data_IF_639139646723
#
_entry.id   IF_639139646723
#
_cell.length_a   1.000
_cell.length_b   1.000
_cell.length_c   1.000
_cell.angle_alpha   90.00
_cell.angle_beta   90.00
_cell.angle_gamma   90.00
#
_symmetry.space_group_name_H-M   'P 1'
#
loop_
_entity.id
_entity.type
_entity.pdbx_description
1 polymer ?
#
# COMPACT_ATOMS: atom_id res chain seq x y z
N UNK A 1 -30.61 56.28 33.49
CA UNK A 1 -30.77 54.61 33.20
C UNK A 1 -31.62 54.89 31.79
N UNK A 2 -31.35 55.11 30.86
CA UNK A 2 -32.02 54.41 29.27
C UNK A 2 -32.21 53.55 29.20
N UNK A 3 -33.75 53.28 28.89
CA UNK A 3 -34.30 51.99 28.66
C UNK A 3 -34.18 52.08 27.23
N UNK A 4 -33.72 50.95 26.40
CA UNK A 4 -33.40 51.18 24.84
C UNK A 4 -34.91 50.81 23.94
N UNK A 5 -35.22 51.61 23.20
CA UNK A 5 -36.55 51.46 22.65
C UNK A 5 -36.54 50.46 21.62
N UNK A 6 -37.48 49.77 21.52
CA UNK A 6 -38.08 48.60 20.43
C UNK A 6 -37.38 48.73 18.78
N UNK A 7 -37.45 49.85 18.82
CA UNK A 7 -36.61 49.99 17.79
C UNK A 7 -35.56 49.79 17.34
N UNK A 8 -34.14 50.00 18.47
CA UNK A 8 -33.21 49.29 18.02
C UNK A 8 -33.07 47.71 18.53
N UNK A 9 -34.01 47.55 18.77
CA UNK A 9 -34.04 45.52 18.76
C UNK A 9 -34.13 45.21 17.13
N UNK A 10 -34.75 45.99 16.56
CA UNK A 10 -34.78 45.81 15.03
C UNK A 10 -34.02 45.95 14.25
N UNK A 11 -32.71 46.70 14.89
CA UNK A 11 -31.63 47.22 14.36
C UNK A 11 -30.71 45.93 14.58
N UNK A 12 -30.87 45.29 15.86
CA UNK A 12 -30.10 44.28 16.08
C UNK A 12 -30.42 42.74 15.57
N UNK A 13 -31.63 43.01 14.93
CA UNK A 13 -32.45 41.60 14.37
C UNK A 13 -31.52 41.56 13.25
N UNK A 14 -30.96 42.41 12.44
CA UNK A 14 -30.27 42.60 11.18
C UNK A 14 -28.81 42.21 11.54
N UNK A 15 -28.08 42.18 12.51
CA UNK A 15 -26.58 41.41 12.85
C UNK A 15 -27.17 40.15 13.28
N UNK A 16 -27.85 38.90 12.13
CA UNK A 16 -27.76 37.77 11.87
C UNK A 16 -26.80 37.43 11.76
N UNK A 17 -25.88 37.19 12.34
CA UNK A 17 -24.21 36.43 12.10
C UNK A 17 -24.93 35.34 10.65
N UNK A 18 -24.05 36.50 9.48
CA UNK A 18 -23.85 35.54 8.68
C UNK A 18 -22.90 34.32 8.78
N UNK A 19 -23.47 33.14 7.99
CA UNK A 19 -22.77 31.74 8.50
C UNK A 19 -22.97 31.78 9.78
N UNK A 20 -23.57 30.67 10.52
CA UNK A 20 -23.26 29.58 11.00
C UNK A 20 -22.39 28.79 10.29
N UNK A 21 -21.35 28.28 10.40
CA UNK A 21 -20.07 27.30 10.34
C UNK A 21 -20.77 26.42 9.94
N UNK A 22 -21.01 25.90 8.46
CA UNK A 22 -21.61 24.55 7.73
C UNK A 22 -21.23 23.47 8.76
N UNK A 23 -22.18 23.17 9.55
CA UNK A 23 -21.16 21.79 10.30
C UNK A 23 -20.52 21.11 9.22
N UNK A 24 -19.84 20.82 9.99
CA UNK A 24 -18.46 20.08 8.65
C UNK A 24 -18.99 18.55 8.38
N UNK A 25 -20.12 18.57 8.27
CA UNK A 25 -20.83 17.41 6.67
C UNK A 25 -19.29 16.70 6.62
N UNK A 26 -19.03 15.73 6.83
CA UNK A 26 -18.67 14.89 6.54
C UNK A 26 -18.25 14.46 4.68
N UNK A 27 -17.89 15.30 4.42
CA UNK A 27 -17.74 14.97 2.60
C UNK A 27 -17.46 13.42 2.17
N UNK A 28 -18.03 12.85 1.33
CA UNK A 28 -17.77 11.43 0.58
C UNK A 28 -16.38 11.35 0.23
N UNK A 29 -15.85 12.58 -0.21
CA UNK A 29 -14.56 12.39 -1.21
C UNK A 29 -13.39 12.22 0.02
N UNK A 30 -13.26 13.45 1.08
CA UNK A 30 -12.78 13.30 2.15
C UNK A 30 -12.68 11.50 2.99
N UNK A 31 -14.18 11.21 2.92
CA UNK A 31 -14.12 9.43 3.55
C UNK A 31 -13.06 8.64 2.72
N UNK A 32 -13.68 8.69 1.36
CA UNK A 32 -12.93 7.97 0.22
C UNK A 32 -11.48 8.14 -0.05
N UNK A 33 -10.96 9.84 0.44
CA UNK A 33 -9.37 9.75 0.47
C UNK A 33 -8.80 8.76 1.64
N UNK A 34 -9.16 9.23 3.07
CA UNK A 34 -8.71 8.52 3.85
C UNK A 34 -8.91 7.22 4.20
N UNK A 35 -10.10 6.28 3.60
CA UNK A 35 -9.96 5.32 3.60
C UNK A 35 -8.88 4.40 2.80
N UNK A 36 -9.07 4.98 1.20
CA UNK A 36 -7.84 4.75 0.67
C UNK A 36 -6.35 5.25 1.29
N UNK A 37 -5.90 5.92 1.52
CA UNK A 37 -5.01 6.10 2.12
C UNK A 37 -4.14 4.79 3.12
N UNK A 38 -5.23 4.86 4.54
CA UNK A 38 -5.53 4.00 5.33
C UNK A 38 -5.22 2.67 4.52
N UNK A 39 -6.21 2.30 3.99
CA UNK A 39 -5.60 0.79 3.65
C UNK A 39 -4.61 0.66 2.58
N UNK A 40 -3.91 1.66 1.71
CA UNK A 40 -2.61 1.58 1.31
C UNK A 40 -1.59 1.41 2.30
N UNK A 41 -1.74 2.30 3.02
CA UNK A 41 -0.46 2.29 4.43
C UNK A 41 -0.33 1.03 5.08
N UNK A 42 -1.72 0.43 5.77
CA UNK A 42 -1.80 -0.69 6.66
C UNK A 42 -1.48 -2.05 5.62
N UNK A 43 -1.92 -1.75 4.26
CA UNK A 43 -1.29 -3.30 3.09
C UNK A 43 0.21 -3.17 3.03
N UNK A 44 0.39 -2.04 2.59
CA UNK A 44 2.00 -1.71 2.37
C UNK A 44 2.73 -2.04 3.61
N UNK A 45 2.55 -1.54 4.42
CA UNK A 45 3.02 -2.09 5.88
C UNK A 45 3.51 -3.49 6.25
N UNK A 46 2.14 -4.18 6.07
CA UNK A 46 1.89 -5.38 6.04
C UNK A 46 3.03 -6.05 5.52
N UNK A 47 2.73 -5.81 4.22
CA UNK A 47 3.52 -6.11 3.09
C UNK A 47 5.07 -6.20 3.28
N UNK A 48 5.24 -5.41 3.91
CA UNK A 48 7.14 -4.89 4.09
C UNK A 48 7.21 -5.53 5.21
N UNK A 49 6.72 -5.87 6.11
CA UNK A 49 6.64 -6.56 7.67
C UNK A 49 6.61 -7.84 7.59
N UNK A 50 6.02 -8.37 6.66
CA UNK A 50 6.20 -9.63 6.28
C UNK A 50 7.14 -10.77 5.84
N UNK A 51 8.25 -9.57 4.51
CA UNK A 51 9.11 -9.80 4.16
C UNK A 51 10.10 -9.59 5.24
N UNK A 52 10.51 -8.89 6.29
CA UNK A 52 11.22 -8.49 7.12
C UNK A 52 11.21 -9.58 7.53
N UNK A 53 10.22 -10.03 8.90
CA UNK A 53 9.88 -11.05 9.65
C UNK A 53 10.51 -12.17 8.93
N UNK A 54 10.61 -12.71 7.70
CA UNK A 54 10.53 -13.69 6.75
C UNK A 54 11.82 -14.08 6.91
N UNK A 55 13.21 -13.04 6.42
CA UNK A 55 14.25 -12.83 6.07
C UNK A 55 14.94 -12.95 7.67
N UNK A 56 14.47 -12.55 8.82
CA UNK A 56 15.15 -12.90 10.14
C UNK A 56 14.85 -14.72 10.70
N UNK A 57 13.22 -15.27 9.96
CA UNK A 57 13.02 -16.52 10.46
C UNK A 57 13.77 -17.62 9.14
N UNK A 58 14.31 -16.88 8.70
CA UNK A 58 15.01 -17.64 7.33
C UNK A 58 16.04 -16.65 6.11
N UNK A 59 17.11 -16.68 6.83
CA UNK A 59 18.14 -15.50 6.10
C UNK A 59 18.77 -16.25 4.79
N UNK A 60 18.16 -15.66 4.25
CA UNK A 60 19.24 -15.85 2.55
C UNK A 60 20.28 -15.67 2.13
N UNK A 61 21.47 -16.85 1.88
CA UNK A 61 22.62 -16.39 2.03
C UNK A 61 22.90 -14.99 1.83
N UNK A 62 24.11 -14.55 1.95
CA UNK A 62 24.25 -13.05 1.57
C UNK A 62 24.89 -13.06 -0.07
N UNK A 63 24.79 -14.10 -0.81
CA UNK A 63 25.74 -14.41 -2.33
C UNK A 63 23.90 -14.55 -3.15
N UNK A 64 22.98 -15.11 -2.88
CA UNK A 64 21.99 -15.58 -3.45
C UNK A 64 21.30 -14.73 -4.19
N UNK A 65 21.21 -12.78 -3.91
CA UNK A 65 20.88 -11.88 -5.04
C UNK A 65 21.90 -11.97 -5.97
N UNK A 66 23.06 -11.84 -5.75
CA UNK A 66 24.24 -11.62 -6.51
C UNK A 66 24.08 -13.16 -7.50
N UNK A 67 23.66 -13.93 -6.97
CA UNK A 67 23.62 -14.93 -7.96
C UNK A 67 22.69 -15.06 -8.99
N UNK A 68 21.85 -14.76 -8.47
CA UNK A 68 20.38 -14.95 -9.06
C UNK A 68 19.95 -13.57 -9.81
N UNK A 69 21.21 -12.37 -9.93
CA UNK A 69 21.15 -11.21 -10.85
C UNK A 69 22.61 -11.32 -12.00
N UNK A 70 23.74 -12.27 -11.28
CA UNK A 70 24.21 -13.28 -12.21
C UNK A 70 23.32 -13.88 -13.60
N UNK A 71 22.53 -14.71 -12.94
CA UNK A 71 21.84 -15.93 -13.63
C UNK A 71 20.86 -14.98 -15.01
N UNK A 72 20.38 -14.12 -14.33
CA UNK A 72 18.98 -13.16 -14.98
C UNK A 72 20.00 -12.33 -15.59
N UNK A 73 21.23 -12.04 -15.66
CA UNK A 73 21.70 -11.57 -17.12
C UNK A 73 22.46 -12.30 -18.11
N UNK A 74 22.55 -13.12 -17.77
CA UNK A 74 23.38 -14.50 -18.49
C UNK A 74 22.42 -15.07 -19.53
N UNK A 75 23.45 -15.19 -21.14
CA UNK A 75 22.46 -15.58 -21.93
C UNK A 75 21.97 -16.99 -21.88
N UNK A 76 20.70 -17.45 -21.94
CA UNK A 76 20.06 -18.41 -22.08
C UNK A 76 21.33 -20.10 -22.65
N UNK A 77 22.03 -19.84 -23.32
CA UNK A 77 22.73 -20.76 -24.20
C UNK A 77 23.95 -21.26 -23.10
N UNK A 78 24.71 -20.16 -21.99
CA UNK A 78 25.36 -20.13 -21.18
C UNK A 78 24.99 -21.05 -19.81
N UNK A 79 23.57 -20.78 -19.65
CA UNK A 79 22.67 -21.28 -18.64
C UNK A 79 22.35 -23.18 -18.58
N UNK A 80 22.09 -23.47 -20.17
CA UNK A 80 21.87 -24.69 -20.97
C UNK A 80 22.98 -25.80 -20.73
N UNK A 81 24.49 -25.06 -21.20
CA UNK A 81 25.71 -25.36 -20.84
C UNK A 81 25.87 -26.51 -19.72
N UNK A 82 25.71 -24.71 -18.99
CA UNK A 82 25.73 -25.38 -17.15
C UNK A 82 24.99 -26.57 -16.46
N UNK A 83 23.82 -26.15 -17.03
CA UNK A 83 22.95 -27.24 -16.80
C UNK A 83 23.27 -28.38 -17.10
N UNK A 84 23.91 -28.75 -18.86
CA UNK A 84 23.97 -30.09 -18.97
C UNK A 84 25.17 -30.61 -18.56
N UNK A 85 26.57 -29.44 -18.00
CA UNK A 85 27.39 -30.39 -17.26
C UNK A 85 26.98 -30.85 -15.83
N UNK A 86 26.70 -29.82 -15.26
CA UNK A 86 25.75 -30.37 -13.96
C UNK A 86 24.91 -32.17 -14.29
N UNK A 87 24.13 -31.78 -14.80
CA UNK A 87 23.61 -33.16 -15.24
C UNK A 87 24.35 -34.22 -15.58
N UNK A 88 25.58 -34.16 -16.29
CA UNK A 88 26.60 -35.00 -17.04
C UNK A 88 27.27 -35.58 -15.48
N UNK A 89 27.20 -35.03 -14.68
CA UNK A 89 27.94 -35.43 -13.08
C UNK A 89 27.43 -36.47 -12.33
N UNK A 90 26.33 -36.14 -12.74
CA UNK A 90 25.51 -37.39 -11.84
C UNK A 90 24.80 -37.07 -10.78
N UNK A 91 24.94 -35.95 -10.06
CA UNK A 91 25.21 -35.59 -9.02
C UNK A 91 23.53 -35.26 -8.28
N UNK A 92 22.63 -36.11 -8.26
CA UNK A 92 21.22 -35.98 -7.70
C UNK A 92 21.35 -35.75 -6.15
N UNK A 93 20.86 -34.75 -5.60
CA UNK A 93 21.11 -34.58 -3.89
C UNK A 93 19.83 -34.41 -4.05
N UNK A 94 18.46 -35.62 -3.30
CA UNK A 94 16.94 -34.88 -2.47
C UNK A 94 17.24 -33.62 -2.22
N UNK A 95 16.37 -32.85 -2.33
CA UNK A 95 16.35 -31.08 -1.51
C UNK A 95 15.93 -32.07 0.00
N UNK A 96 16.70 -30.95 0.47
CA UNK A 96 16.74 -31.39 2.38
C UNK A 96 15.37 -30.68 3.01
N UNK A 97 14.84 -31.37 3.82
CA UNK A 97 13.74 -31.04 4.56
C UNK A 97 13.75 -29.31 5.04
N UNK A 98 14.70 -28.63 5.16
CA UNK A 98 14.86 -27.56 5.24
C UNK A 98 14.81 -26.76 4.13
N UNK A 99 15.15 -27.09 3.04
CA UNK A 99 14.95 -26.24 1.60
C UNK A 99 13.63 -26.64 1.43
N UNK A 100 12.68 -27.85 1.15
CA UNK A 100 11.46 -27.76 1.22
C UNK A 100 10.86 -26.81 1.85
N UNK A 101 11.02 -26.57 3.64
CA UNK A 101 10.12 -25.51 4.23
C UNK A 101 10.41 -24.56 3.84
N UNK A 102 11.47 -24.07 3.66
CA UNK A 102 12.08 -22.39 2.60
C UNK A 102 11.13 -22.73 1.36
N UNK A 103 11.24 -23.50 0.65
CA UNK A 103 10.78 -23.07 -0.71
C UNK A 103 8.96 -22.73 -0.41
N UNK A 104 8.20 -24.08 0.18
CA UNK A 104 7.20 -24.13 0.79
C UNK A 104 6.17 -22.47 1.68
N UNK A 105 7.72 -21.69 2.09
CA UNK A 105 7.33 -20.30 3.19
C UNK A 105 7.82 -19.34 1.90
N UNK A 106 8.32 -19.72 1.14
CA UNK A 106 8.20 -18.51 -0.22
C UNK A 106 7.37 -18.62 -0.79
N UNK A 107 6.65 -19.84 -1.82
CA UNK A 107 5.84 -19.48 -2.76
C UNK A 107 4.35 -19.20 -1.51
N UNK A 108 3.91 -18.93 -0.38
CA UNK A 108 2.81 -18.75 0.11
C UNK A 108 3.36 -17.35 0.19
N UNK A 109 4.23 -16.50 1.41
CA UNK A 109 5.16 -15.47 1.45
C UNK A 109 4.65 -14.67 0.36
N UNK A 110 5.76 -15.12 -0.73
CA UNK A 110 5.54 -14.01 -2.22
C UNK A 110 4.09 -14.31 -2.73
N UNK A 111 3.31 -15.27 -2.24
CA UNK A 111 1.39 -15.12 -2.56
C UNK A 111 0.85 -14.04 -1.82
N UNK A 112 1.12 -13.70 -0.67
CA UNK A 112 0.40 -12.84 0.54
C UNK A 112 0.57 -11.58 0.11
N UNK A 113 2.20 -11.77 0.14
CA UNK A 113 2.72 -9.92 -0.50
C UNK A 113 2.53 -9.30 -1.87
N UNK A 114 2.55 -10.23 -2.30
CA UNK A 114 1.74 -9.66 -4.13
C UNK A 114 -0.10 -9.56 -3.65
N UNK A 115 -0.58 -9.93 -3.15
CA UNK A 115 -1.99 -9.64 -2.66
C UNK A 115 -1.89 -8.29 -2.13
N UNK A 116 -1.54 -8.25 -1.15
CA UNK A 116 -1.23 -7.22 -0.35
C UNK A 116 -0.41 -5.56 -1.02
N UNK A 117 0.26 -6.01 -2.51
CA UNK A 117 0.51 -4.85 -2.86
C UNK A 117 -0.85 -4.73 -4.14
N UNK A 118 -1.38 -5.40 -4.60
CA UNK A 118 -2.51 -4.92 -5.34
C UNK A 118 -3.70 -4.82 -4.17
N UNK A 119 -3.68 -4.99 -3.16
CA UNK A 119 -4.50 -4.34 -2.04
C UNK A 119 -4.11 -2.65 -1.56
N UNK A 120 -2.68 -2.44 -1.72
CA UNK A 120 -1.93 -0.81 -1.37
C UNK A 120 -2.23 -0.54 -3.00
N UNK A 121 -2.29 -0.78 -4.53
CA UNK A 121 -2.86 -0.40 -5.52
C UNK A 121 -4.04 0.37 -5.48
N UNK A 122 -4.87 -0.76 -5.13
CA UNK A 122 -6.47 -0.30 -5.37
C UNK A 122 -7.03 1.06 -4.18
N UNK A 123 -6.02 0.47 -3.05
CA UNK A 123 -6.42 1.44 -2.03
C UNK A 123 -5.94 2.89 -2.26
N UNK A 124 -4.61 3.02 -3.04
CA UNK A 124 -4.35 4.46 -4.02
C UNK A 124 -4.71 5.01 -4.82
N UNK A 125 -5.55 3.99 -5.72
CA UNK A 125 -6.70 4.26 -6.54
C UNK A 125 -7.83 5.02 -5.93
N UNK A 126 -8.46 4.14 -4.94
CA UNK A 126 -9.60 5.09 -4.20
C UNK A 126 -9.20 6.37 -3.63
N UNK A 127 -7.89 6.33 -3.01
CA UNK A 127 -7.51 7.56 -2.45
C UNK A 127 -7.39 8.38 -3.45
N UNK A 128 -7.32 8.73 -4.90
CA UNK A 128 -6.74 9.56 -6.00
C UNK A 128 -8.52 9.75 -6.54
N UNK A 129 -9.21 8.67 -6.41
CA UNK A 129 -10.81 8.96 -6.55
C UNK A 129 -11.03 10.32 -5.53
N UNK A 130 -10.66 10.10 -4.41
CA UNK A 130 -11.72 11.03 -3.67
C UNK A 130 -10.86 12.29 -3.62
N UNK A 131 -9.32 12.46 -4.44
CA UNK A 131 -8.64 14.01 -4.12
C UNK A 131 -9.75 14.38 -5.46
N UNK A 132 -9.69 13.92 -6.81
CA UNK A 132 -10.48 14.27 -8.07
C UNK A 132 -12.29 14.42 -7.64
N UNK A 133 -12.84 13.99 -6.98
CA UNK A 133 -13.92 14.17 -6.38
C UNK A 133 -13.84 15.71 -5.95
N UNK A 134 -12.97 15.81 -4.81
CA UNK A 134 -12.86 17.00 -4.18
C UNK A 134 -12.08 18.28 -4.42
N UNK A 135 -11.68 18.12 -5.69
CA UNK A 135 -11.46 18.99 -6.92
C UNK A 135 -12.46 19.53 -7.69
N UNK A 136 -13.26 18.48 -8.20
CA UNK A 136 -14.63 19.05 -8.49
C UNK A 136 -15.74 19.49 -7.94
N UNK A 137 -15.68 19.13 -6.63
CA UNK A 137 -16.53 19.73 -5.66
C UNK A 137 -16.00 21.30 -5.33
N UNK A 138 -15.30 21.20 -5.28
CA UNK A 138 -14.25 22.86 -5.07
C UNK A 138 -14.35 23.68 -6.48
N UNK A 139 -14.55 23.29 -7.34
CA UNK A 139 -14.29 24.17 -8.52
C UNK A 139 -16.29 24.56 -9.09
N UNK A 140 -17.33 24.32 -8.01
CA UNK A 140 -18.40 24.16 -8.44
C UNK A 140 -18.97 25.13 -7.45
N UNK A 141 -18.57 25.37 -6.58
CA UNK A 141 -18.34 26.35 -5.47
C UNK A 141 -18.07 27.61 -5.40
#
# INVERSE_FOLDING_TARGET
MDVPRFRDLTACECERPATLPRATRWDAGRGLLLAGIAGAVVSATLAVSLVRVGSLFFPQPPELPLIRDAVARAPLTEIQAAWQSLASTGVRRPATQDEHRLEQFARTTSGVVTLLWVLAGVGTATALAGVAMLMTAGARS
#
